data_IF_319541637467
#
_entry.id   IF_319541637467
#
_cell.length_a   1.000
_cell.length_b   1.000
_cell.length_c   1.000
_cell.angle_alpha   90.00
_cell.angle_beta   90.00
_cell.angle_gamma   90.00
#
_symmetry.space_group_name_H-M   'P 1'
#
loop_
_entity.id
_entity.type
_entity.pdbx_description
1 polymer ?
#
# COMPACT_ATOMS: atom_id res chain seq x y z
N UNK A 1 -6.73 -11.73 11.21
CA UNK A 1 -5.41 -11.45 11.55
C UNK A 1 -5.18 -12.28 12.98
N UNK A 2 -5.70 -11.17 14.11
CA UNK A 2 -5.97 -11.70 15.58
C UNK A 2 -6.05 -13.10 15.52
N UNK A 3 -7.25 -13.40 15.13
CA UNK A 3 -8.05 -15.20 15.44
C UNK A 3 -6.58 -16.22 15.37
N UNK A 4 -5.83 -15.92 14.37
CA UNK A 4 -4.79 -16.34 14.03
C UNK A 4 -3.29 -16.25 14.76
N UNK A 5 -3.14 -15.31 15.18
CA UNK A 5 -1.98 -14.99 16.09
C UNK A 5 -2.02 -15.16 17.59
N UNK A 6 -3.76 -15.28 18.10
CA UNK A 6 -4.06 -15.17 19.50
C UNK A 6 -5.45 -15.90 19.40
N UNK A 7 -5.15 -17.17 19.05
CA UNK A 7 -6.70 -18.06 18.86
C UNK A 7 -7.54 -17.88 20.03
N UNK A 8 -7.02 -18.30 21.68
CA UNK A 8 -7.35 -18.82 22.70
C UNK A 8 -7.16 -17.05 23.55
N UNK A 9 -7.27 -16.18 22.94
CA UNK A 9 -7.22 -14.45 23.61
C UNK A 9 -8.74 -14.04 23.09
N UNK A 10 -9.79 -14.23 23.86
CA UNK A 10 -10.88 -13.42 23.23
C UNK A 10 -11.03 -11.90 23.87
N UNK A 11 -9.99 -11.83 24.96
CA UNK A 11 -9.50 -10.53 25.82
C UNK A 11 -8.77 -9.49 24.78
N UNK A 12 -8.23 -10.33 23.72
CA UNK A 12 -7.33 -9.18 22.91
C UNK A 12 -8.49 -8.96 21.57
N UNK A 13 -9.00 -9.94 21.00
CA UNK A 13 -9.48 -9.35 19.99
C UNK A 13 -10.70 -8.26 20.38
N UNK A 14 -11.29 -8.00 21.77
CA UNK A 14 -12.40 -7.33 22.01
C UNK A 14 -11.63 -5.48 22.11
N UNK A 15 -9.84 -5.95 22.47
CA UNK A 15 -9.30 -4.50 22.91
C UNK A 15 -8.37 -4.48 21.08
N UNK A 16 -8.69 -5.00 20.08
CA UNK A 16 -8.81 -4.57 18.87
C UNK A 16 -9.21 -3.29 18.83
N UNK A 17 -8.84 -1.98 18.66
CA UNK A 17 -9.20 -0.92 18.71
C UNK A 17 -9.64 -0.65 17.02
N UNK A 18 -11.26 -0.99 16.92
CA UNK A 18 -11.54 -0.43 15.46
C UNK A 18 -11.37 0.86 15.82
N UNK A 19 -10.45 1.25 14.51
CA UNK A 19 -10.42 2.79 14.12
C UNK A 19 -11.61 3.04 14.58
N UNK A 20 -11.79 4.30 15.21
CA UNK A 20 -13.32 5.32 15.00
C UNK A 20 -12.61 5.93 13.22
N UNK A 21 -13.88 6.09 12.51
CA UNK A 21 -14.07 6.11 11.56
C UNK A 21 -13.30 7.60 11.23
N UNK A 22 -13.41 8.29 11.68
CA UNK A 22 -12.54 9.45 11.52
C UNK A 22 -11.15 9.57 11.94
N UNK A 23 -10.68 8.80 12.99
CA UNK A 23 -8.59 8.18 13.02
C UNK A 23 -8.72 7.18 11.90
N UNK A 24 -9.34 6.08 11.55
CA UNK A 24 -8.88 5.52 10.21
C UNK A 24 -8.50 6.16 9.42
N UNK A 25 -9.70 7.19 9.06
CA UNK A 25 -9.53 8.17 7.69
C UNK A 25 -8.77 9.32 8.17
N UNK A 26 -8.05 9.90 9.03
CA UNK A 26 -6.79 10.35 9.52
C UNK A 26 -5.55 9.78 8.93
N UNK A 27 -5.18 8.44 9.83
CA UNK A 27 -4.13 7.41 9.62
C UNK A 27 -3.86 6.99 7.96
N UNK A 28 -5.00 6.73 7.56
CA UNK A 28 -5.33 5.85 5.90
C UNK A 28 -5.66 7.08 4.84
N UNK A 29 -6.74 7.92 4.92
CA UNK A 29 -7.63 8.03 4.03
C UNK A 29 -7.33 9.86 3.54
N UNK A 30 -6.91 10.58 4.38
CA UNK A 30 -7.21 12.10 4.52
C UNK A 30 -5.63 12.54 3.62
N UNK A 31 -5.80 12.69 2.19
CA UNK A 31 -5.46 14.14 1.83
C UNK A 31 -6.27 15.10 1.41
N UNK A 32 -7.69 14.37 1.22
CA UNK A 32 -8.64 15.55 0.39
C UNK A 32 -8.91 16.45 0.82
N UNK A 33 -9.20 16.60 1.95
CA UNK A 33 -10.49 17.59 2.84
C UNK A 33 -9.95 18.37 4.21
N UNK A 34 -8.33 17.83 5.14
CA UNK A 34 -8.41 18.06 6.42
C UNK A 34 -7.71 19.33 6.48
N UNK A 35 -6.79 19.44 5.74
CA UNK A 35 -5.37 19.91 5.49
C UNK A 35 -4.76 21.16 4.66
N UNK A 36 -5.41 20.96 3.63
CA UNK A 36 -4.72 21.67 2.09
C UNK A 36 -3.72 21.16 1.49
N UNK A 37 -3.86 19.57 1.85
CA UNK A 37 -3.19 18.96 0.87
C UNK A 37 -3.53 18.60 -0.22
N UNK A 38 -3.45 18.79 -1.56
CA UNK A 38 -4.04 18.33 -2.90
C UNK A 38 -3.93 17.54 -3.47
N UNK A 39 -4.87 16.80 -4.21
CA UNK A 39 -4.73 15.50 -4.90
C UNK A 39 -3.71 16.18 -5.98
N UNK A 40 -2.82 15.29 -7.03
CA UNK A 40 -2.27 15.63 -7.89
C UNK A 40 -2.94 16.49 -9.14
N UNK A 41 -2.41 17.34 -9.39
CA UNK A 41 -3.17 18.57 -10.62
C UNK A 41 -2.96 17.31 -11.63
N UNK A 42 -3.82 17.52 -12.83
CA UNK A 42 -3.95 17.23 -14.16
C UNK A 42 -2.92 17.19 -15.00
N UNK A 43 -1.82 18.23 -15.11
CA UNK A 43 -0.36 18.28 -14.83
C UNK A 43 0.55 17.21 -15.06
N UNK A 44 0.14 17.20 -14.00
CA UNK A 44 1.05 16.35 -13.19
C UNK A 44 0.72 14.55 -13.87
N UNK A 45 -0.32 13.96 -13.50
CA UNK A 45 -0.76 12.93 -13.84
C UNK A 45 0.02 12.40 -15.59
N UNK A 46 -0.95 13.53 -16.00
CA UNK A 46 -0.96 13.60 -17.79
C UNK A 46 1.18 13.42 -17.99
N UNK A 47 1.88 14.31 -17.21
CA UNK A 47 3.64 13.85 -17.66
C UNK A 47 3.95 12.84 -17.27
N UNK A 48 2.25 11.49 -16.25
CA UNK A 48 3.15 10.58 -16.13
C UNK A 48 2.82 9.09 -16.95
N UNK A 49 1.42 9.75 -17.54
CA UNK A 49 0.58 9.01 -18.22
C UNK A 49 1.16 9.26 -19.99
N UNK A 50 1.89 10.09 -20.50
CA UNK A 50 1.93 10.53 -21.68
C UNK A 50 1.23 11.20 -22.38
N UNK A 51 0.53 12.20 -21.28
CA UNK A 51 -0.15 13.11 -21.80
C UNK A 51 -2.04 12.81 -22.17
N UNK A 52 -3.05 13.78 -22.23
CA UNK A 52 -4.84 13.43 -22.75
C UNK A 52 -4.71 13.65 -24.10
N UNK A 53 -3.70 13.59 -24.88
CA UNK A 53 -4.00 14.38 -26.52
C UNK A 53 -4.53 12.60 -26.91
N UNK A 54 -5.31 12.92 -27.68
CA UNK A 54 -6.31 12.24 -28.40
C UNK A 54 -6.93 11.15 -27.36
N UNK A 55 -7.57 11.14 -26.53
CA UNK A 55 -7.92 10.77 -25.43
C UNK A 55 -7.39 9.69 -24.33
N UNK A 56 -6.13 10.37 -23.90
CA UNK A 56 -4.81 9.24 -23.64
C UNK A 56 -4.80 8.42 -24.11
N UNK A 57 -3.56 8.69 -25.56
CA UNK A 57 -3.42 7.82 -26.59
C UNK A 57 -2.13 6.84 -25.80
N UNK A 58 -1.39 7.62 -25.62
CA UNK A 58 0.05 6.87 -25.10
C UNK A 58 -0.53 5.78 -23.61
N UNK A 59 -1.07 6.40 -22.79
CA UNK A 59 -1.66 5.17 -21.88
C UNK A 59 -2.61 4.09 -22.24
N UNK A 60 -3.52 4.42 -22.98
CA UNK A 60 -4.45 3.42 -24.22
C UNK A 60 -3.44 2.13 -24.98
N UNK A 61 -2.27 3.01 -25.36
CA UNK A 61 -1.60 2.10 -26.33
C UNK A 61 -0.86 1.01 -25.52
N UNK A 62 -0.13 1.76 -24.09
CA UNK A 62 0.69 0.74 -23.62
C UNK A 62 -0.40 -0.50 -22.60
N UNK A 63 -1.50 -0.07 -22.07
CA UNK A 63 -2.68 -1.07 -21.51
C UNK A 63 -3.06 -1.77 -22.59
N UNK A 64 -3.44 -1.58 -23.97
CA UNK A 64 -4.91 -1.64 -24.46
C UNK A 64 -5.24 -2.94 -24.73
N UNK A 65 -3.77 -3.81 -25.20
CA UNK A 65 -3.94 -5.44 -25.39
C UNK A 65 -4.47 -6.21 -23.99
N UNK A 66 -3.97 -6.00 -22.83
CA UNK A 66 -4.35 -6.32 -21.81
C UNK A 66 -5.87 -6.15 -21.15
N UNK A 67 -6.08 -4.62 -21.72
CA UNK A 67 -7.73 -4.47 -21.71
C UNK A 67 -8.80 -5.15 -22.04
N UNK A 68 -8.51 -5.11 -23.78
CA UNK A 68 -8.72 -6.00 -24.16
C UNK A 68 -9.04 -7.50 -23.76
N UNK A 69 -7.93 -8.44 -23.43
CA UNK A 69 -7.92 -9.31 -22.91
C UNK A 69 -9.19 -9.64 -22.08
N UNK A 70 -9.33 -8.28 -20.75
CA UNK A 70 -10.05 -8.41 -19.94
C UNK A 70 -11.27 -8.31 -20.93
N UNK A 71 -11.80 -7.37 -21.52
CA UNK A 71 -12.82 -7.59 -22.14
C UNK A 71 -13.53 -8.76 -22.67
N UNK A 72 -12.61 -9.32 -23.33
CA UNK A 72 -12.91 -11.02 -24.19
C UNK A 72 -13.34 -11.69 -22.70
N UNK A 73 -13.00 -11.60 -21.92
CA UNK A 73 -13.14 -12.73 -20.68
C UNK A 73 -14.28 -12.49 -20.16
N UNK A 74 -14.75 -11.24 -19.76
CA UNK A 74 -15.45 -10.55 -19.43
C UNK A 74 -17.09 -10.42 -19.95
N UNK A 75 -17.17 -10.72 -21.12
CA UNK A 75 -18.02 -10.45 -22.11
C UNK A 75 -18.99 -9.47 -21.83
N UNK A 76 -18.32 -8.30 -21.76
CA UNK A 76 -18.54 -7.06 -21.60
C UNK A 76 -19.36 -6.69 -22.76
N UNK A 77 -18.94 -7.06 -23.98
CA UNK A 77 -19.15 -6.46 -25.09
C UNK A 77 -20.73 -7.11 -25.79
N UNK A 78 -21.04 -8.13 -24.93
CA UNK A 78 -22.36 -8.79 -25.36
C UNK A 78 -23.68 -7.51 -25.57
N UNK A 79 -24.57 -7.92 -26.37
CA UNK A 79 -25.26 -7.19 -26.64
C UNK A 79 -26.26 -6.85 -25.88
N UNK A 80 -26.53 -7.55 -24.73
CA UNK A 80 -27.10 -7.42 -23.92
C UNK A 80 -26.83 -6.02 -22.56
N UNK A 81 -25.50 -6.06 -22.71
CA UNK A 81 -24.46 -4.72 -22.29
C UNK A 81 -24.74 -3.49 -23.07
N UNK A 82 -23.85 -3.94 -24.35
CA UNK A 82 -24.24 -2.78 -25.14
C UNK A 82 -25.56 -2.13 -26.16
N UNK A 83 -26.46 -3.23 -25.88
CA UNK A 83 -27.55 -2.48 -26.41
C UNK A 83 -27.78 -2.39 -27.91
N UNK A 84 -26.95 -2.94 -28.49
CA UNK A 84 -27.03 -3.49 -30.12
C UNK A 84 -25.82 -2.34 -31.16
N UNK A 85 -25.20 -1.58 -29.96
CA UNK A 85 -24.11 -1.14 -30.49
C UNK A 85 -22.52 -1.78 -29.88
N UNK A 86 -22.05 -2.43 -30.80
CA UNK A 86 -20.86 -2.77 -30.60
C UNK A 86 -19.68 -1.76 -29.64
N UNK A 87 -19.68 -1.63 -28.05
CA UNK A 87 -18.97 -1.36 -27.59
C UNK A 87 -17.29 -2.27 -26.92
N UNK A 88 -16.54 -1.79 -26.28
CA UNK A 88 -15.17 -2.85 -26.16
C UNK A 88 -14.54 -1.72 -25.03
N UNK A 89 -14.68 -2.32 -23.32
CA UNK A 89 -13.79 -1.59 -22.53
C UNK A 89 -12.21 -0.84 -23.17
N UNK A 90 -11.51 -0.87 -23.94
CA UNK A 90 -10.19 -0.33 -24.43
C UNK A 90 -10.48 0.93 -25.38
N UNK A 91 -12.37 1.15 -26.30
CA UNK A 91 -12.44 2.45 -26.89
C UNK A 91 -13.41 3.30 -25.78
N UNK A 92 -13.60 2.87 -24.57
CA UNK A 92 -14.03 3.67 -23.37
C UNK A 92 -13.05 4.72 -23.87
N UNK A 93 -13.65 6.26 -23.15
CA UNK A 93 -13.12 7.51 -23.11
C UNK A 93 -12.54 7.40 -22.20
N UNK A 94 -11.25 7.84 -21.64
CA UNK A 94 -10.62 8.08 -20.55
C UNK A 94 -10.56 9.23 -20.31
N UNK A 95 -10.59 9.79 -18.74
CA UNK A 95 -10.86 10.92 -18.04
C UNK A 95 -10.39 11.21 -17.40
N UNK A 96 -9.46 12.12 -16.77
CA UNK A 96 -8.93 12.87 -15.68
C UNK A 96 -10.12 12.99 -14.36
N UNK A 97 -9.80 12.17 -13.31
CA UNK A 97 -10.27 12.05 -12.10
C UNK A 97 -9.98 12.73 -11.14
N UNK A 98 -8.74 12.66 -10.77
CA UNK A 98 -7.77 13.34 -9.99
C UNK A 98 -7.69 12.69 -8.82
N UNK A 99 -8.52 11.70 -8.76
CA UNK A 99 -8.57 11.11 -7.14
C UNK A 99 -7.38 9.45 -6.77
N UNK A 100 -6.59 10.05 -5.73
CA UNK A 100 -5.69 8.79 -5.21
C UNK A 100 -5.54 7.63 -5.25
N UNK A 101 -7.01 7.31 -5.47
CA UNK A 101 -7.14 5.45 -5.73
C UNK A 101 -6.80 5.62 -7.21
N UNK A 102 -8.08 6.43 -8.31
CA UNK A 102 -8.01 6.08 -9.73
C UNK A 102 -7.75 7.60 -10.46
N UNK A 103 -6.60 7.98 -10.87
CA UNK A 103 -6.16 9.05 -11.32
C UNK A 103 -6.77 9.28 -12.56
N UNK A 104 -7.47 8.36 -13.51
CA UNK A 104 -8.15 8.62 -14.60
C UNK A 104 -9.91 7.21 -14.01
N UNK A 105 -10.57 7.67 -15.04
CA UNK A 105 -11.75 6.75 -15.42
C UNK A 105 -11.98 5.99 -17.01
N UNK A 106 -12.95 5.68 -16.93
CA UNK A 106 -13.58 4.93 -18.16
C UNK A 106 -12.92 3.93 -18.60
N UNK A 107 -11.92 3.53 -19.80
CA UNK A 107 -11.54 2.43 -19.91
C UNK A 107 -10.68 1.53 -18.52
N UNK A 108 -9.78 2.26 -18.21
CA UNK A 108 -8.87 1.86 -17.23
C UNK A 108 -9.72 1.70 -15.61
N UNK A 109 -10.80 2.75 -15.66
CA UNK A 109 -11.52 2.07 -13.90
C UNK A 109 -12.52 0.45 -14.37
N UNK A 110 -13.01 0.79 -15.73
CA UNK A 110 -13.65 -0.66 -16.01
C UNK A 110 -12.44 -1.65 -15.87
N UNK A 111 -11.36 -1.63 -16.43
CA UNK A 111 -10.28 -3.23 -16.43
C UNK A 111 -10.27 -3.61 -14.97
N UNK A 112 -9.74 -1.95 -14.40
CA UNK A 112 -9.15 -2.33 -12.88
C UNK A 112 -9.93 -2.98 -12.24
N UNK A 113 -11.70 -2.91 -12.29
CA UNK A 113 -12.52 -3.71 -11.74
C UNK A 113 -12.28 -5.42 -11.66
N UNK A 114 -12.64 -5.87 -13.34
CA UNK A 114 -12.28 -6.84 -13.81
C UNK A 114 -10.71 -7.53 -13.22
N UNK A 115 -9.76 -7.23 -14.03
CA UNK A 115 -8.66 -7.42 -12.97
C UNK A 115 -8.63 -7.84 -11.83
N UNK A 116 -9.15 -6.91 -10.90
CA UNK A 116 -9.20 -7.02 -9.24
C UNK A 116 -10.23 -8.53 -8.90
N UNK A 117 -11.36 -8.40 -9.43
CA UNK A 117 -12.34 -9.56 -9.50
C UNK A 117 -11.49 -10.48 -9.68
N UNK A 118 -11.70 -10.74 -11.18
CA UNK A 118 -10.88 -12.09 -11.03
C UNK A 118 -9.88 -12.41 -10.58
N UNK A 119 -9.13 -11.80 -9.56
CA UNK A 119 -7.90 -12.15 -9.12
C UNK A 119 -8.21 -12.59 -7.79
N UNK A 120 -9.46 -11.72 -7.21
CA UNK A 120 -10.26 -12.38 -5.93
C UNK A 120 -11.33 -13.88 -6.15
N UNK A 121 -11.68 -13.83 -7.10
CA UNK A 121 -12.57 -15.27 -7.32
C UNK A 121 -11.33 -16.29 -7.44
N UNK A 122 -10.23 -16.12 -8.17
CA UNK A 122 -9.22 -16.98 -8.04
C UNK A 122 -8.51 -17.21 -7.20
N UNK A 123 -8.50 -16.61 -5.98
CA UNK A 123 -7.55 -16.61 -4.96
C UNK A 123 -8.46 -16.67 -3.71
N UNK A 124 -9.96 -17.10 -4.03
CA UNK A 124 -11.09 -17.22 -2.82
C UNK A 124 -11.27 -18.85 -3.47
N UNK A 125 -9.99 -19.12 -3.78
CA UNK A 125 -10.83 -20.89 -4.14
C UNK A 125 -11.94 -21.09 -5.56
N UNK A 126 -12.36 -20.41 -6.04
CA UNK A 126 -13.51 -20.28 -7.10
C UNK A 126 -13.38 -21.72 -7.78
N UNK A 127 -13.68 -22.54 -7.78
CA UNK A 127 -13.33 -23.59 -8.81
C UNK A 127 -13.15 -22.78 -10.15
N UNK A 128 -14.20 -22.05 -10.67
CA UNK A 128 -14.72 -21.70 -11.86
C UNK A 128 -14.13 -20.39 -12.27
N UNK A 129 -12.98 -19.61 -11.79
CA UNK A 129 -12.91 -17.95 -11.82
C UNK A 129 -12.77 -17.68 -13.41
N UNK A 130 -12.84 -16.37 -13.43
CA UNK A 130 -12.76 -15.50 -14.39
C UNK A 130 -13.66 -16.27 -15.95
N UNK A 131 -14.81 -16.81 -15.47
CA UNK A 131 -15.15 -17.85 -16.51
C UNK A 131 -14.95 -19.01 -16.82
N UNK A 132 -13.87 -19.78 -16.41
CA UNK A 132 -13.45 -20.83 -16.98
C UNK A 132 -12.24 -20.60 -17.79
N UNK A 133 -11.79 -19.25 -18.56
CA UNK A 133 -11.51 -18.73 -19.51
C UNK A 133 -9.68 -18.48 -19.32
N UNK A 134 -9.33 -18.14 -17.88
CA UNK A 134 -8.03 -18.55 -17.69
C UNK A 134 -7.58 -18.91 -16.57
N UNK A 135 -6.05 -19.57 -16.71
CA UNK A 135 -5.72 -20.05 -15.54
C UNK A 135 -5.22 -18.93 -14.61
N UNK A 136 -4.86 -19.28 -13.06
CA UNK A 136 -4.46 -18.86 -12.54
C UNK A 136 -3.25 -17.76 -12.62
N UNK A 137 -2.00 -18.03 -13.66
CA UNK A 137 -1.09 -17.54 -13.86
C UNK A 137 -1.18 -16.08 -14.68
N UNK A 138 -2.55 -16.32 -15.53
CA UNK A 138 -3.17 -15.40 -16.50
C UNK A 138 -3.64 -14.10 -15.60
N UNK A 139 -4.40 -14.48 -14.86
CA UNK A 139 -5.24 -13.94 -13.91
C UNK A 139 -3.97 -12.83 -13.12
N UNK A 140 -3.28 -13.41 -12.70
CA UNK A 140 -2.10 -12.61 -11.67
C UNK A 140 -1.80 -11.92 -12.98
N UNK A 141 -1.31 -12.38 -14.39
CA UNK A 141 -0.38 -11.06 -15.16
C UNK A 141 -2.12 -10.40 -15.84
N UNK A 142 -2.83 -10.59 -15.31
CA UNK A 142 -4.26 -9.27 -15.78
C UNK A 142 -4.71 -8.68 -14.79
N UNK A 143 -4.31 -8.79 -13.40
CA UNK A 143 -3.84 -8.27 -12.61
C UNK A 143 -2.95 -6.79 -12.20
N UNK A 144 -1.95 -6.82 -13.25
CA UNK A 144 -0.92 -5.95 -13.58
C UNK A 144 -1.65 -4.73 -14.02
N UNK A 145 -2.81 -4.82 -14.59
CA UNK A 145 -3.76 -3.29 -15.02
C UNK A 145 -4.15 -2.41 -13.58
N UNK A 146 -4.57 -3.79 -12.50
CA UNK A 146 -4.80 -3.07 -11.55
C UNK A 146 -3.46 -1.63 -11.13
N UNK A 147 -2.85 -2.29 -10.98
CA UNK A 147 -1.07 -1.83 -10.81
C UNK A 147 -0.80 -0.49 -11.63
N UNK A 148 -1.45 -0.98 -12.73
CA UNK A 148 -0.84 0.22 -13.99
C UNK A 148 -2.30 1.35 -13.68
N UNK A 149 -2.99 1.36 -13.02
CA UNK A 149 -4.17 1.97 -12.85
C UNK A 149 -3.71 3.42 -11.08
N UNK A 150 -2.99 2.43 -10.43
CA UNK A 150 -2.55 2.75 -9.37
C UNK A 150 -1.32 3.33 -9.52
N UNK A 151 0.21 3.26 -10.58
CA UNK A 151 1.11 3.98 -11.05
C UNK A 151 0.92 5.41 -11.34
N UNK A 152 -0.43 5.57 -11.90
CA UNK A 152 -0.63 7.09 -12.50
C UNK A 152 -0.17 7.70 -11.02
N UNK A 153 -0.85 6.98 -9.99
CA UNK A 153 -0.60 7.96 -8.57
C UNK A 153 0.77 7.43 -7.79
N UNK A 154 1.38 7.04 -8.38
CA UNK A 154 2.71 6.44 -7.85
C UNK A 154 3.89 7.92 -8.15
N UNK A 155 2.91 9.09 -7.93
CA UNK A 155 4.50 10.41 -7.60
C UNK A 155 4.30 10.52 -6.24
N UNK A 156 5.63 11.27 -6.23
CA UNK A 156 6.46 11.84 -5.28
C UNK A 156 4.63 12.81 -4.40
N UNK A 157 4.22 13.52 -5.30
CA UNK A 157 3.11 14.53 -5.10
C UNK A 157 2.05 13.93 -3.95
N UNK A 158 1.46 12.91 -4.15
CA UNK A 158 0.43 11.64 -3.92
C UNK A 158 1.00 11.28 -2.66
N UNK A 159 2.38 10.42 -3.07
CA UNK A 159 3.05 9.66 -1.84
C UNK A 159 3.30 10.76 -0.38
N UNK A 160 3.68 12.15 -0.86
CA UNK A 160 3.70 12.67 0.21
C UNK A 160 2.31 13.01 1.00
N UNK A 161 1.45 13.44 -0.15
CA UNK A 161 -0.16 13.64 0.56
C UNK A 161 -0.81 12.70 1.26
N UNK A 162 -0.84 11.79 1.00
CA UNK A 162 -0.85 10.31 1.41
C UNK A 162 -1.05 9.91 2.42
N UNK A 163 0.86 9.57 2.37
CA UNK A 163 1.82 8.72 3.27
C UNK A 163 2.08 9.37 4.45
N UNK A 164 1.95 10.27 4.28
CA UNK A 164 3.09 10.97 5.27
C UNK A 164 2.33 10.97 7.00
N UNK A 165 1.12 10.95 7.07
CA UNK A 165 0.40 10.39 8.78
C UNK A 165 1.36 9.36 8.94
N UNK A 166 0.44 8.24 7.55
CA UNK A 166 0.73 6.85 8.30
C UNK A 166 2.67 6.55 8.39
N UNK A 167 3.41 7.28 7.62
CA UNK A 167 4.93 7.16 7.97
C UNK A 167 5.18 7.78 9.40
N UNK A 168 4.70 8.74 9.37
CA UNK A 168 4.70 9.90 10.89
C UNK A 168 4.77 8.96 11.64
N UNK A 169 3.38 8.30 12.01
CA UNK A 169 3.21 7.52 12.81
C UNK A 169 3.84 5.81 12.83
N UNK A 170 4.73 5.33 11.93
CA UNK A 170 5.69 3.97 12.17
C UNK A 170 6.41 4.92 12.80
N UNK A 171 7.70 6.39 12.60
CA UNK A 171 8.17 6.61 13.34
C UNK A 171 8.03 6.90 14.70
N UNK A 172 7.01 7.58 14.89
CA UNK A 172 6.86 7.53 16.30
C UNK A 172 6.44 6.60 17.09
N UNK A 173 5.96 5.92 16.57
CA UNK A 173 5.88 4.22 17.12
C UNK A 173 6.78 3.93 17.83
N UNK A 174 7.72 3.87 16.82
CA UNK A 174 9.47 3.13 17.34
C UNK A 174 10.13 4.32 18.44
N UNK A 175 9.76 5.50 18.08
CA UNK A 175 10.47 6.43 18.85
C UNK A 175 9.90 6.27 20.51
N UNK A 176 8.63 6.12 20.49
CA UNK A 176 7.68 6.05 22.27
C UNK A 176 8.25 4.44 22.36
N UNK A 177 8.48 3.73 21.86
CA UNK A 177 9.02 2.16 22.13
C UNK A 177 10.74 2.55 22.87
N UNK A 178 11.02 3.03 21.89
CA UNK A 178 12.73 3.57 21.95
C UNK A 178 13.10 4.48 23.47
N UNK A 179 12.40 5.26 23.93
CA UNK A 179 12.22 6.04 25.01
C UNK A 179 11.09 5.46 26.29
N UNK A 180 11.17 4.50 26.13
CA UNK A 180 9.93 3.82 27.21
C UNK A 180 8.81 4.82 27.45
N UNK A 181 8.38 5.89 26.70
CA UNK A 181 7.77 6.99 26.99
C UNK A 181 6.78 7.25 26.40
N UNK A 182 5.30 7.49 26.50
CA UNK A 182 4.29 7.33 25.65
C UNK A 182 4.28 9.03 24.70
N UNK A 183 4.01 8.64 23.59
CA UNK A 183 4.23 9.81 22.60
C UNK A 183 2.86 10.25 22.21
N UNK A 184 2.39 11.43 22.20
CA UNK A 184 0.75 11.85 22.00
C UNK A 184 0.36 11.37 19.96
N UNK A 185 -0.82 11.26 20.33
CA UNK A 185 -1.33 11.28 18.76
C UNK A 185 -1.51 9.32 18.84
N UNK A 186 -0.47 8.40 19.40
CA UNK A 186 -0.36 7.08 19.32
C UNK A 186 -1.57 6.29 19.82
N UNK A 187 -2.44 4.79 19.27
CA UNK A 187 -3.02 4.76 19.74
C UNK A 187 -2.63 3.42 20.77
N UNK A 188 -1.81 3.42 21.28
CA UNK A 188 -1.22 1.94 21.46
C UNK A 188 -0.05 2.95 22.65
N UNK A 189 0.47 1.80 23.75
CA UNK A 189 1.34 2.41 24.79
C UNK A 189 2.87 1.89 24.53
N UNK A 190 3.84 2.38 25.28
CA UNK A 190 5.21 2.17 24.56
C UNK A 190 5.76 0.75 24.97
N UNK A 191 4.68 0.18 25.55
CA UNK A 191 4.89 -1.49 26.48
C UNK A 191 4.86 -2.75 25.07
N UNK A 192 3.70 -1.79 24.07
CA UNK A 192 2.90 -2.56 22.37
C UNK A 192 4.30 -2.75 21.47
N UNK A 193 4.46 -4.45 21.55
CA UNK A 193 5.18 -5.44 20.98
C UNK A 193 4.85 -5.20 19.94
N UNK A 194 3.51 -5.40 19.04
CA UNK A 194 3.13 -5.17 17.89
C UNK A 194 2.16 -4.46 17.75
N UNK A 195 2.36 -3.79 16.71
CA UNK A 195 1.28 -3.22 16.14
C UNK A 195 0.66 -3.23 14.88
N UNK A 196 -0.53 -4.00 13.99
CA UNK A 196 -0.95 -4.22 13.08
C UNK A 196 -1.60 -2.96 12.59
N UNK A 197 -1.13 -2.66 11.39
CA UNK A 197 -2.17 -1.43 10.74
C UNK A 197 -2.86 -1.93 9.58
N UNK A 198 -3.82 -1.74 9.52
CA UNK A 198 -4.89 -2.94 8.63
C UNK A 198 -5.53 -1.64 7.88
N UNK A 199 -4.78 -1.10 6.70
CA UNK A 199 -4.82 -0.08 5.35
C UNK A 199 -5.35 -1.39 4.04
N UNK A 200 -5.31 -0.50 3.12
CA UNK A 200 -5.76 -0.25 1.85
C UNK A 200 -3.96 -0.61 0.99
N UNK A 201 -4.37 -1.64 -0.52
CA UNK A 201 -3.16 -1.48 -1.39
C UNK A 201 -2.57 -0.13 -1.78
N UNK A 202 -3.10 1.01 -1.59
CA UNK A 202 -3.08 2.24 -2.45
C UNK A 202 -1.45 2.65 -1.00
N UNK A 203 -2.39 2.54 0.10
CA UNK A 203 -1.20 3.14 1.13
C UNK A 203 -0.08 1.85 1.16
N UNK A 204 -0.38 0.68 0.80
CA UNK A 204 0.87 -0.14 0.91
C UNK A 204 1.63 0.55 -1.03
N UNK A 205 1.40 0.86 -1.94
CA UNK A 205 1.97 1.41 -2.56
C UNK A 205 2.47 2.87 -2.36
N UNK A 206 1.81 3.47 -1.67
CA UNK A 206 1.91 5.25 -1.75
C UNK A 206 3.34 5.11 -0.56
N UNK A 207 3.14 4.19 0.51
CA UNK A 207 4.30 3.81 1.42
C UNK A 207 5.75 3.09 0.57
N UNK A 208 5.71 2.26 -0.30
CA UNK A 208 6.89 1.67 -1.49
C UNK A 208 7.32 2.68 -2.05
N UNK A 209 6.38 4.11 -2.78
CA UNK A 209 6.71 5.18 -3.31
C UNK A 209 7.53 6.63 -2.18
N UNK A 210 6.88 6.54 -1.25
CA UNK A 210 7.66 7.25 -0.94
C UNK A 210 8.90 7.31 -0.09
N UNK A 211 9.07 5.67 0.60
CA UNK A 211 10.03 4.93 0.54
C UNK A 211 11.30 4.98 -0.40
N UNK A 212 10.50 4.98 -1.61
CA UNK A 212 11.40 4.31 -2.78
C UNK A 212 12.00 2.66 -2.48
N UNK A 213 11.19 2.05 -2.17
CA UNK A 213 11.34 1.05 -1.83
C UNK A 213 10.52 -0.16 -2.94
N UNK A 214 10.89 -0.44 -4.03
CA UNK A 214 10.27 -1.60 -4.50
C UNK A 214 10.47 -3.18 -4.50
N UNK A 215 9.38 -3.80 -4.62
CA UNK A 215 9.62 -5.04 -4.44
C UNK A 215 8.93 -6.22 -5.38
N UNK A 216 10.06 -7.22 -5.60
CA UNK A 216 8.94 -8.41 -6.09
C UNK A 216 8.72 -9.87 -5.14
N UNK A 217 7.68 -10.25 -5.00
CA UNK A 217 7.13 -11.40 -3.94
C UNK A 217 6.81 -12.66 -5.27
N UNK A 218 7.67 -13.88 -4.61
CA UNK A 218 7.02 -14.96 -4.98
C UNK A 218 5.62 -15.44 -5.78
N UNK A 219 5.59 -15.65 -6.99
CA UNK A 219 4.06 -15.65 -7.78
C UNK A 219 3.40 -14.60 -8.04
N UNK A 220 4.27 -13.43 -7.55
CA UNK A 220 3.67 -11.75 -7.93
C UNK A 220 4.43 -11.44 -9.57
N UNK A 221 4.25 -9.98 -9.73
CA UNK A 221 4.74 -8.97 -10.48
C UNK A 221 5.20 -7.98 -9.64
N UNK A 222 6.21 -6.94 -10.68
CA UNK A 222 7.16 -6.29 -9.91
C UNK A 222 5.57 -5.23 -9.08
N UNK A 223 5.78 -4.75 -7.87
CA UNK A 223 5.11 -3.63 -6.60
C UNK A 223 3.79 -3.89 -6.95
N UNK A 224 3.20 -5.71 -7.07
CA UNK A 224 2.05 -6.00 -7.35
C UNK A 224 1.34 -5.77 -5.37
N UNK A 225 0.24 -5.09 -5.60
CA UNK A 225 -0.77 -4.85 -4.20
C UNK A 225 -1.22 -5.60 -3.97
N UNK A 226 -1.38 -6.55 -4.15
CA UNK A 226 -2.45 -8.09 -4.08
C UNK A 226 -2.82 -8.29 -2.44
N UNK A 227 -3.83 -8.76 -2.52
CA UNK A 227 -4.69 -9.34 -1.32
C UNK A 227 -4.02 -9.45 0.08
N UNK A 228 -3.56 -8.91 1.29
CA UNK A 228 -2.53 -9.54 2.16
C UNK A 228 -1.27 -9.36 2.47
N UNK A 229 -0.70 -8.70 1.30
CA UNK A 229 0.87 -7.62 0.78
C UNK A 229 1.11 -7.14 2.55
N UNK A 230 2.00 -7.20 3.34
CA UNK A 230 2.52 -6.15 4.04
C UNK A 230 3.41 -5.59 4.09
N UNK A 231 4.04 -4.49 4.08
CA UNK A 231 5.28 -3.71 4.59
C UNK A 231 5.52 -4.01 6.01
N UNK A 232 6.02 -4.44 6.60
CA UNK A 232 6.83 -4.62 7.80
C UNK A 232 7.63 -3.97 8.11
N UNK A 233 7.93 -3.30 9.31
CA UNK A 233 9.35 -2.99 9.79
C UNK A 233 9.17 -2.80 11.56
N UNK A 234 10.81 -3.34 11.26
CA UNK A 234 10.82 -3.87 12.81
C UNK A 234 11.73 -3.42 13.54
N UNK A 235 11.84 -3.18 14.73
CA UNK A 235 12.64 -2.12 15.94
C UNK A 235 13.47 -3.17 16.81
N UNK A 236 14.86 -3.57 16.34
CA UNK A 236 16.20 -4.40 16.48
C UNK A 236 16.70 -3.36 18.05
N UNK A 237 16.84 -3.96 19.54
CA UNK A 237 17.85 -3.12 19.91
C UNK A 237 19.27 -4.40 20.09
N UNK A 238 20.36 -3.67 20.06
CA UNK A 238 21.63 -5.07 19.94
C UNK A 238 22.25 -4.39 21.36
N UNK A 239 22.73 -5.11 22.04
CA UNK A 239 23.35 -4.20 23.37
C UNK A 239 24.97 -4.48 22.56
N UNK A 240 25.47 -3.20 22.68
CA UNK A 240 27.15 -3.50 22.55
C UNK A 240 27.71 -2.68 23.71
N UNK A 241 29.51 -3.08 23.45
CA UNK A 241 30.10 -2.15 24.81
C UNK A 241 29.98 -0.70 24.71
N UNK A 242 29.44 0.10 23.78
CA UNK A 242 29.27 1.31 23.75
C UNK A 242 27.84 1.83 24.28
N UNK A 243 27.23 1.02 24.62
CA UNK A 243 25.77 1.16 24.38
C UNK A 243 24.84 0.11 23.66
N UNK A 244 23.17 0.46 24.32
CA UNK A 244 22.51 -0.19 23.17
C UNK A 244 21.89 0.74 22.07
N UNK A 245 21.99 -0.29 21.00
CA UNK A 245 22.05 0.29 19.71
C UNK A 245 20.19 -0.10 19.15
N UNK A 246 19.41 0.83 18.66
CA UNK A 246 18.42 0.65 18.02
C UNK A 246 18.72 0.72 16.35
N UNK A 247 17.91 -0.45 15.41
CA UNK A 247 18.33 -0.32 14.77
C UNK A 247 16.51 -0.79 13.83
N UNK A 248 16.10 -0.19 13.11
CA UNK A 248 15.20 -0.09 12.14
C UNK A 248 15.46 -1.19 10.84
N UNK A 249 14.75 -2.16 10.38
CA UNK A 249 14.59 -3.16 9.47
C UNK A 249 13.22 -3.08 8.47
N UNK A 250 13.71 -3.71 7.58
CA UNK A 250 12.07 -3.54 6.62
C UNK A 250 12.08 -4.92 6.06
N UNK A 251 10.45 -5.55 5.71
CA UNK A 251 10.19 -6.48 5.09
C UNK A 251 9.22 -6.62 3.82
N UNK A 252 8.76 -7.31 2.94
CA UNK A 252 8.30 -7.51 2.32
C UNK A 252 7.71 -8.27 2.50
N UNK A 253 6.19 -9.02 2.74
CA UNK A 253 5.76 -10.21 3.37
C UNK A 253 4.27 -10.77 2.67
N UNK A 254 3.85 -11.77 2.03
CA UNK A 254 2.67 -12.43 1.41
C UNK A 254 2.95 -13.85 1.03
N UNK A 255 1.39 -14.21 0.94
CA UNK A 255 1.31 -15.13 0.52
C UNK A 255 1.43 -15.14 -1.41
N UNK A 256 2.04 -16.79 -1.65
CA UNK A 256 1.92 -16.24 -3.05
C UNK A 256 0.16 -16.79 -3.44
N UNK A 257 0.02 -16.25 -4.91
CA UNK A 257 -1.42 -16.56 -5.30
C UNK A 257 -1.92 -17.89 -5.20
N UNK A 258 -1.11 -19.23 -5.37
CA UNK A 258 -1.22 -20.38 -4.90
C UNK A 258 -1.34 -20.91 -3.28
N UNK A 259 -0.51 -20.09 -2.97
CA UNK A 259 -0.83 -20.30 -1.31
C UNK A 259 -2.00 -19.55 -0.92
N UNK A 260 -2.68 -18.83 -1.46
CA UNK A 260 -3.86 -18.10 -0.54
C UNK A 260 -5.31 -18.79 -1.54
N UNK A 261 -4.92 -19.18 -2.64
CA UNK A 261 -6.16 -20.28 -3.45
C UNK A 261 -6.13 -21.85 -2.73
N UNK A 262 -5.21 -21.63 -2.30
CA UNK A 262 -5.14 -23.55 -1.67
C UNK A 262 -5.44 -23.25 0.18
N UNK A 263 -5.47 -21.70 0.55
CA UNK A 263 -6.03 -22.01 1.82
C UNK A 263 -4.64 -22.24 2.97
N UNK A 264 -3.92 -22.27 2.52
CA UNK A 264 -1.76 -22.80 2.50
C UNK A 264 -2.18 -22.27 3.94
N UNK A 265 -1.68 -23.05 5.25
CA UNK A 265 -1.63 -23.16 6.59
C UNK A 265 -0.10 -22.58 6.81
N UNK A 266 -0.03 -21.74 7.07
CA UNK A 266 1.44 -21.39 6.91
C UNK A 266 2.59 -21.77 8.58
N UNK A 267 3.45 -22.27 8.37
CA UNK A 267 4.32 -23.03 9.37
C UNK A 267 5.76 -22.23 9.45
N UNK A 268 6.43 -22.82 10.11
CA UNK A 268 8.52 -22.17 10.45
C UNK A 268 8.72 -22.93 8.71
N UNK A 269 8.47 -24.41 8.84
CA UNK A 269 8.87 -24.99 7.80
C UNK A 269 8.49 -24.95 6.27
N UNK A 270 7.34 -24.07 6.28
CA UNK A 270 6.30 -23.48 5.30
C UNK A 270 5.70 -22.26 5.17
N UNK A 271 6.45 -21.49 5.76
CA UNK A 271 6.47 -19.94 5.72
C UNK A 271 5.51 -19.26 4.59
N UNK A 272 4.95 -18.01 4.76
CA UNK A 272 4.99 -17.01 3.61
C UNK A 272 6.27 -16.60 3.01
N UNK A 273 5.87 -15.98 2.04
CA UNK A 273 7.05 -15.40 1.18
C UNK A 273 7.34 -14.33 1.95
N UNK A 274 8.61 -13.88 2.58
CA UNK A 274 9.69 -12.48 3.36
C UNK A 274 10.60 -12.88 2.72
N UNK A 275 10.37 -11.05 2.39
CA UNK A 275 11.87 -10.83 1.55
C UNK A 275 12.73 -9.19 2.23
N UNK A 276 13.69 -9.35 2.33
CA UNK A 276 14.40 -7.89 3.33
C UNK A 276 14.02 -7.02 2.28
N UNK A 277 13.49 -5.77 2.43
CA UNK A 277 13.34 -4.41 2.00
C UNK A 277 14.39 -3.53 2.55
N UNK A 278 15.25 -3.18 1.26
CA UNK A 278 16.13 -2.16 2.12
C UNK A 278 15.30 -0.54 2.25
N UNK A 279 15.93 -0.13 3.07
CA UNK A 279 15.56 1.49 3.05
C UNK A 279 16.94 2.66 2.05
N UNK A 280 16.12 2.66 1.67
CA UNK A 280 17.37 3.75 0.37
C UNK A 280 17.38 5.19 1.31
N UNK A 281 18.88 5.30 1.74
CA UNK A 281 19.47 6.67 2.22
C UNK A 281 19.78 5.75 3.49
N UNK A 282 19.45 4.58 4.21
CA UNK A 282 20.04 4.66 5.17
C UNK A 282 20.47 2.72 5.52
N UNK A 283 21.14 2.80 6.45
CA UNK A 283 22.40 1.61 6.50
C UNK A 283 23.79 1.73 6.35
N UNK A 284 24.29 0.52 5.92
CA UNK A 284 25.80 1.01 5.45
C UNK A 284 25.99 -0.24 4.51
N UNK A 285 27.39 0.40 3.71
CA UNK A 285 27.59 -0.76 2.94
C UNK A 285 27.46 -2.42 3.40
N UNK A 286 28.30 -2.23 5.00
CA UNK A 286 28.63 -3.39 5.39
C UNK A 286 27.51 -4.32 6.10
N UNK A 287 25.94 -3.49 6.35
CA UNK A 287 24.86 -4.08 6.68
C UNK A 287 23.79 -3.10 5.68
N UNK A 288 23.58 -3.24 5.09
CA UNK A 288 22.41 -2.26 4.09
C UNK A 288 21.37 -2.28 4.94
N UNK A 289 20.57 -3.36 5.30
CA UNK A 289 19.60 -3.60 5.86
C UNK A 289 19.04 -3.18 7.58
N UNK A 290 20.12 -2.68 8.23
CA UNK A 290 20.21 -2.49 9.65
C UNK A 290 20.11 -1.13 9.58
N UNK A 291 19.09 -0.34 9.48
CA UNK A 291 19.22 1.30 9.50
C UNK A 291 18.42 1.62 10.94
N UNK A 292 20.22 2.75 11.83
CA UNK A 292 19.96 2.86 12.66
C UNK A 292 18.72 4.25 13.24
N UNK A 293 17.75 3.87 14.37
CA UNK A 293 16.54 4.36 14.63
C UNK A 293 16.79 6.18 14.57
N UNK A 294 17.58 6.34 14.89
CA UNK A 294 18.33 8.18 14.54
C UNK A 294 17.99 8.65 13.05
N UNK A 295 18.70 7.47 11.95
CA UNK A 295 18.76 7.72 10.96
C UNK A 295 17.72 7.70 9.84
N UNK A 296 16.83 6.24 10.58
CA UNK A 296 15.46 6.20 9.76
C UNK A 296 14.74 7.61 10.60
N UNK A 297 14.79 8.32 11.47
CA UNK A 297 14.03 9.68 11.65
C UNK A 297 14.79 10.50 11.17
N UNK A 298 15.87 10.73 10.90
CA UNK A 298 16.17 11.42 9.83
C UNK A 298 15.68 11.63 8.52
N UNK A 299 15.43 10.06 8.18
CA UNK A 299 14.93 10.15 6.11
C UNK A 299 13.38 10.31 6.43
N UNK A 300 12.87 9.87 7.81
CA UNK A 300 11.30 9.99 7.66
C UNK A 300 10.99 11.62 7.28
N UNK A 301 11.37 12.40 8.66
CA UNK A 301 11.35 14.08 8.43
C UNK A 301 11.64 14.37 7.54
N UNK A 302 12.51 13.94 6.15
CA UNK A 302 12.77 14.49 4.84
C UNK A 302 11.62 14.09 4.34
N UNK A 303 11.22 13.05 4.02
CA UNK A 303 10.24 12.46 3.03
C UNK A 303 9.05 12.64 3.15
N UNK A 304 8.39 12.89 4.34
CA UNK A 304 7.02 13.41 4.83
C UNK A 304 6.76 15.10 4.72
N UNK A 305 5.53 15.21 4.53
CA UNK A 305 5.08 16.19 4.20
C UNK A 305 4.41 16.86 5.40
N UNK A 306 5.32 17.49 6.46
CA UNK A 306 4.37 17.82 7.81
C UNK A 306 3.03 19.04 7.83
N UNK A 307 2.76 19.35 6.31
CA UNK A 307 1.59 20.26 6.06
C UNK A 307 0.00 18.84 5.92
N UNK A 308 0.61 17.67 5.33
CA UNK A 308 -0.01 16.57 4.94
C UNK A 308 0.02 15.87 6.45
N UNK A 309 0.23 15.96 7.58
CA UNK A 309 -0.27 15.21 8.66
C UNK A 309 -1.26 15.72 9.25
N UNK A 310 -1.98 14.46 9.23
CA UNK A 310 -3.19 14.65 9.47
C UNK A 310 -3.67 14.74 10.99
N UNK A 311 -3.00 13.76 11.94
CA UNK A 311 -3.01 13.55 13.30
C UNK A 311 -2.20 14.67 13.81
N UNK A 312 -2.60 15.74 14.50
CA UNK A 312 -2.16 17.07 14.82
C UNK A 312 -0.71 16.72 15.98
N UNK A 313 -0.76 15.89 16.82
CA UNK A 313 -0.06 15.44 17.21
C UNK A 313 1.02 14.55 16.93
N UNK A 314 0.94 13.71 15.91
CA UNK A 314 2.20 13.19 14.87
C UNK A 314 3.25 14.29 14.10
N UNK A 315 1.95 15.40 14.00
CA UNK A 315 2.45 16.32 13.13
C UNK A 315 3.58 17.39 14.14
N UNK A 316 3.27 17.42 15.46
CA UNK A 316 4.06 18.42 16.10
C UNK A 316 5.39 17.47 16.83
N UNK A 317 5.33 16.25 16.91
CA UNK A 317 6.10 15.44 16.75
C UNK A 317 7.29 15.40 15.40
N UNK A 318 6.82 15.52 14.54
CA UNK A 318 7.52 15.40 13.54
C UNK A 318 8.31 16.77 13.28
N UNK A 319 7.49 17.51 13.31
CA UNK A 319 8.01 18.94 13.41
C UNK A 319 9.12 19.57 14.50
N UNK A 320 9.20 18.74 15.58
CA UNK A 320 10.19 18.81 16.94
C UNK A 320 9.72 19.74 17.44
N UNK A 321 8.57 19.96 17.23
CA UNK A 321 7.73 20.78 18.50
C UNK A 321 7.43 20.24 19.78
N UNK A 322 7.89 20.68 21.06
CA UNK A 322 8.38 20.59 21.98
C UNK A 322 7.23 19.23 22.46
N UNK A 323 7.80 17.66 22.46
CA UNK A 323 6.87 16.67 23.02
C UNK A 323 7.06 17.53 24.43
N UNK A 324 5.91 17.83 25.01
CA UNK A 324 5.68 18.17 26.43
C UNK A 324 5.87 16.59 26.97
N UNK A 325 6.55 15.89 27.68
CA UNK A 325 6.95 15.01 28.21
C UNK A 325 6.06 15.33 29.60
N UNK A 326 4.80 14.66 29.50
CA UNK A 326 3.99 14.79 30.82
C UNK A 326 4.64 13.54 31.73
N UNK A 327 5.92 13.99 32.44
CA UNK A 327 6.02 13.46 33.50
C UNK A 327 5.06 12.80 34.17
#
# INVERSE_FOLDING_TARGET
WMEGAFPNCPGLHQKANLLGYEYFNALFDYGQDLNGCPVPPEDVIDSIVGGSADNYAALRSAWGDKIEKLDSVADCCSDSVCGGTPCNMSTLPVHFDGKPWAATSGSFAVATYFATFFLMEALNGHPTFAQGKLSLDEVVQLFSVNSGGLEQMDNAFTAKSWGSTLLGYVLASFDQTAVASPIPGLLHGPETEVVLLAGHDTNVMLMSKLLDMPYLLDGWFLRSTHPGIMLIFELHRESTEDGDVDTVQAFWQSASPQQMRDVATFTEEAPPVRHPAFIPGCGSAASPERCLLGDFGRLVRQLVDPECITISEIQRYILGGDAVIVV
#
